data_IF_557166360531
#
_entry.id   IF_557166360531
#
_cell.length_a   1.000
_cell.length_b   1.000
_cell.length_c   1.000
_cell.angle_alpha   90.00
_cell.angle_beta   90.00
_cell.angle_gamma   90.00
#
_symmetry.space_group_name_H-M   'P 1'
#
loop_
_entity.id
_entity.type
_entity.pdbx_description
1 polymer ?
#
# COMPACT_ATOMS: atom_id res chain seq x y z
N UNK A 1 -2.96 -13.94 -4.67
CA UNK A 1 -2.72 -12.61 -3.20
C UNK A 1 -2.92 -12.81 -2.22
N UNK A 2 -4.59 -11.91 -1.65
CA UNK A 2 -5.01 -11.48 -0.56
C UNK A 2 -4.94 -12.93 0.84
N UNK A 3 -4.74 -14.12 0.14
CA UNK A 3 -5.26 -15.07 1.16
C UNK A 3 -4.34 -15.73 1.25
N UNK A 4 -2.40 -15.90 0.74
CA UNK A 4 -1.64 -16.61 1.08
C UNK A 4 -0.60 -15.52 2.45
N UNK A 5 -0.57 -14.17 2.79
CA UNK A 5 0.29 -13.75 3.85
C UNK A 5 -0.58 -14.95 5.21
N UNK A 6 -2.38 -14.80 4.78
CA UNK A 6 -2.27 -15.83 5.91
C UNK A 6 -2.14 -17.65 5.82
N UNK A 7 -1.75 -17.92 4.82
CA UNK A 7 -1.44 -19.75 5.09
C UNK A 7 -0.03 -19.64 5.06
N UNK A 8 1.00 -18.59 4.60
CA UNK A 8 2.44 -18.74 4.77
C UNK A 8 2.70 -18.46 6.39
N UNK A 9 1.62 -17.32 6.96
CA UNK A 9 2.09 -17.03 8.09
C UNK A 9 1.97 -18.50 9.31
N UNK A 10 0.53 -19.33 8.92
CA UNK A 10 0.41 -20.59 9.26
C UNK A 10 1.69 -21.46 9.24
N UNK A 11 1.88 -21.52 8.02
CA UNK A 11 3.82 -22.57 8.18
C UNK A 11 4.68 -21.89 8.50
N UNK A 12 4.83 -20.37 8.89
CA UNK A 12 5.76 -19.66 9.93
C UNK A 12 5.82 -20.14 10.94
N UNK A 13 4.45 -20.09 11.73
CA UNK A 13 4.03 -20.51 13.18
C UNK A 13 3.97 -21.80 13.51
N UNK A 14 4.01 -22.94 12.80
CA UNK A 14 4.19 -24.16 12.85
C UNK A 14 5.42 -25.21 12.73
N UNK A 15 5.79 -24.85 11.45
CA UNK A 15 6.61 -25.89 10.99
C UNK A 15 8.20 -25.09 10.38
N UNK A 16 8.08 -24.11 9.87
CA UNK A 16 9.49 -23.40 9.62
C UNK A 16 9.61 -21.96 9.92
N UNK A 17 10.96 -22.15 10.34
CA UNK A 17 11.76 -20.58 11.14
C UNK A 17 11.14 -19.47 10.12
N UNK A 18 10.46 -18.60 10.48
CA UNK A 18 10.07 -17.09 9.56
C UNK A 18 11.29 -16.35 8.77
N UNK A 19 12.50 -16.39 9.44
CA UNK A 19 13.85 -15.99 8.66
C UNK A 19 13.88 -17.05 7.17
N UNK A 20 13.89 -18.32 7.21
CA UNK A 20 14.23 -19.39 6.31
C UNK A 20 12.92 -18.89 5.29
N UNK A 21 11.66 -19.04 5.58
CA UNK A 21 10.42 -18.95 4.74
C UNK A 21 10.58 -17.59 4.03
N UNK A 22 10.69 -16.46 4.89
CA UNK A 22 10.89 -15.33 3.98
C UNK A 22 12.43 -15.39 2.79
N UNK A 23 13.37 -15.94 3.11
CA UNK A 23 14.10 -16.02 1.94
C UNK A 23 13.67 -16.94 1.14
N UNK A 24 13.13 -17.92 0.97
CA UNK A 24 12.91 -19.18 0.08
C UNK A 24 11.83 -18.22 -0.77
N UNK A 25 10.71 -17.21 0.21
CA UNK A 25 9.62 -16.62 -0.84
C UNK A 25 10.40 -15.50 -1.75
N UNK A 26 11.41 -15.27 -1.10
CA UNK A 26 12.48 -13.71 -2.05
C UNK A 26 13.73 -14.83 -2.86
N UNK A 27 13.69 -15.88 -2.65
CA UNK A 27 14.15 -16.67 -3.90
C UNK A 27 13.65 -17.02 -5.32
N UNK A 28 12.35 -17.68 -4.52
CA UNK A 28 11.27 -18.13 -5.60
C UNK A 28 10.74 -16.72 -6.42
N UNK A 29 10.18 -15.70 -5.62
CA UNK A 29 10.12 -14.44 -6.43
C UNK A 29 11.34 -13.87 -7.59
N UNK A 30 12.36 -13.75 -7.10
CA UNK A 30 13.77 -13.92 -8.20
C UNK A 30 13.41 -14.70 -9.24
N UNK A 31 13.00 -15.88 -9.13
CA UNK A 31 13.35 -16.80 -10.31
C UNK A 31 11.75 -16.30 -11.10
N UNK A 32 10.72 -15.91 -10.31
CA UNK A 32 9.56 -15.26 -11.24
C UNK A 32 9.75 -14.18 -11.97
N UNK A 33 10.27 -13.29 -11.16
CA UNK A 33 11.19 -12.14 -12.02
C UNK A 33 11.77 -12.38 -12.87
N UNK A 34 13.08 -13.36 -13.30
CA UNK A 34 14.06 -13.81 -13.90
C UNK A 34 13.29 -14.22 -15.37
N UNK A 35 11.97 -15.15 -14.99
CA UNK A 35 11.33 -15.64 -15.60
C UNK A 35 10.42 -14.32 -16.51
N UNK A 36 9.87 -13.64 -15.78
CA UNK A 36 9.37 -12.52 -16.16
C UNK A 36 9.78 -11.45 -17.30
N UNK A 37 10.66 -11.70 -17.42
CA UNK A 37 11.78 -10.60 -17.96
C UNK A 37 12.00 -11.08 -19.25
N UNK A 38 11.86 -12.48 -19.62
CA UNK A 38 11.79 -13.22 -20.98
C UNK A 38 10.42 -13.06 -21.36
N UNK A 39 9.52 -12.79 -21.12
CA UNK A 39 8.05 -12.90 -21.46
C UNK A 39 8.02 -12.41 -22.87
N UNK A 40 7.35 -13.00 -23.67
CA UNK A 40 6.65 -12.35 -25.16
C UNK A 40 5.84 -12.17 -25.58
N UNK A 41 4.57 -12.59 -24.55
CA UNK A 41 2.82 -12.88 -24.45
C UNK A 41 2.80 -12.17 -23.43
N UNK A 42 1.11 -11.50 -23.38
CA UNK A 42 0.29 -11.42 -21.99
C UNK A 42 0.18 -12.82 -21.40
N UNK A 43 -0.11 -14.08 -21.86
CA UNK A 43 -0.54 -14.99 -20.86
C UNK A 43 1.23 -15.52 -20.04
N UNK A 44 1.84 -15.37 -20.68
CA UNK A 44 3.28 -15.85 -20.20
C UNK A 44 3.76 -14.72 -18.80
N UNK A 45 3.53 -13.00 -19.28
CA UNK A 45 3.71 -12.40 -18.24
C UNK A 45 2.81 -12.35 -16.84
N UNK A 46 1.27 -12.33 -17.38
CA UNK A 46 0.40 -12.97 -16.46
C UNK A 46 0.62 -13.34 -15.37
N UNK A 47 0.90 -14.90 -15.73
CA UNK A 47 1.32 -16.38 -14.65
C UNK A 47 2.44 -15.64 -13.85
N UNK A 48 3.77 -15.11 -14.57
CA UNK A 48 5.00 -15.06 -14.20
C UNK A 48 5.11 -14.25 -12.83
N UNK A 49 3.95 -12.77 -13.05
CA UNK A 49 3.63 -12.02 -12.21
C UNK A 49 2.54 -12.33 -11.09
N UNK A 50 1.95 -13.45 -11.33
CA UNK A 50 0.58 -13.75 -10.87
C UNK A 50 1.73 -14.91 -9.33
N UNK A 51 2.66 -15.70 -9.62
CA UNK A 51 2.99 -16.15 -8.78
C UNK A 51 4.13 -15.58 -8.24
N UNK A 52 5.20 -14.67 -8.87
CA UNK A 52 5.61 -13.53 -7.84
C UNK A 52 4.37 -12.82 -6.88
N UNK A 53 3.52 -12.61 -7.19
CA UNK A 53 2.43 -11.35 -6.18
C UNK A 53 2.04 -12.70 -5.38
N UNK A 54 1.73 -14.07 -5.34
CA UNK A 54 1.58 -15.30 -4.37
C UNK A 54 2.78 -15.08 -3.30
N UNK A 55 4.68 -15.37 -3.81
CA UNK A 55 5.27 -15.55 -2.72
C UNK A 55 5.45 -14.00 -2.50
N UNK A 56 5.43 -13.11 -2.94
CA UNK A 56 5.97 -11.81 -2.78
C UNK A 56 4.57 -11.32 -1.03
N UNK A 57 3.99 -11.27 -1.40
CA UNK A 57 2.41 -10.61 -0.34
C UNK A 57 3.06 -10.91 0.54
N UNK A 58 3.70 -12.54 1.12
CA UNK A 58 3.41 -13.05 2.37
C UNK A 58 4.90 -12.65 3.13
N UNK A 59 5.87 -11.85 2.52
CA UNK A 59 7.07 -11.41 2.97
C UNK A 59 6.73 -9.98 3.39
N UNK A 60 6.10 -9.62 3.07
CA UNK A 60 5.49 -8.05 4.01
C UNK A 60 4.81 -8.23 5.33
N UNK A 61 4.69 -9.16 5.79
CA UNK A 61 4.41 -9.55 7.26
C UNK A 61 5.19 -10.55 7.90
N UNK A 62 5.98 -11.27 6.75
CA UNK A 62 7.21 -12.36 7.36
C UNK A 62 8.50 -11.27 7.61
N UNK A 63 8.65 -10.12 6.88
CA UNK A 63 9.70 -9.34 7.32
C UNK A 63 9.36 -8.36 8.72
N UNK A 64 7.93 -8.17 9.40
CA UNK A 64 7.88 -7.53 10.58
C UNK A 64 7.74 -8.95 11.53
N UNK A 65 7.51 -9.92 11.28
CA UNK A 65 7.69 -10.72 12.28
C UNK A 65 9.26 -11.04 12.50
N UNK A 66 10.11 -11.27 11.47
CA UNK A 66 11.59 -11.74 11.71
C UNK A 66 12.52 -10.36 12.18
N UNK A 67 11.63 -9.01 12.41
CA UNK A 67 12.68 -7.68 12.58
C UNK A 67 11.77 -8.01 14.12
N UNK A 68 10.47 -7.71 14.85
CA UNK A 68 10.43 -8.00 15.74
C UNK A 68 10.89 -9.16 16.34
N UNK A 69 10.59 -10.22 15.97
CA UNK A 69 12.01 -11.41 16.90
C UNK A 69 13.30 -11.30 16.74
N UNK A 70 13.57 -10.43 15.95
CA UNK A 70 15.31 -9.87 16.21
C UNK A 70 15.15 -9.03 17.05
N UNK A 71 14.56 -8.11 17.73
CA UNK A 71 14.52 -6.81 18.77
C UNK A 71 14.61 -7.51 19.71
N UNK A 72 13.57 -8.61 20.22
CA UNK A 72 13.11 -9.10 21.28
C UNK A 72 14.23 -10.11 21.57
N UNK A 73 15.20 -10.93 21.07
CA UNK A 73 16.63 -11.48 21.13
C UNK A 73 17.56 -10.32 21.51
N UNK A 74 17.79 -9.14 20.91
CA UNK A 74 18.43 -8.61 21.75
C UNK A 74 17.79 -7.77 22.78
N UNK A 75 17.09 -8.00 23.40
CA UNK A 75 16.37 -6.93 24.47
C UNK A 75 16.16 -5.98 23.89
N UNK A 76 15.67 -5.47 22.53
CA UNK A 76 15.42 -4.08 22.15
C UNK A 76 13.79 -3.55 22.57
N UNK A 77 13.42 -2.08 22.95
CA UNK A 77 12.64 -1.68 22.70
C UNK A 77 11.34 -1.51 21.71
N UNK A 78 10.95 -2.71 20.84
CA UNK A 78 9.63 -2.78 20.41
C UNK A 78 9.30 -1.51 19.50
N UNK A 79 8.41 -0.50 20.64
CA UNK A 79 7.74 0.83 20.08
C UNK A 79 9.09 1.85 19.88
N UNK A 80 10.11 1.96 20.49
CA UNK A 80 11.27 2.63 20.63
C UNK A 80 12.24 2.63 19.08
N UNK A 81 12.46 1.08 19.12
CA UNK A 81 13.36 0.82 17.76
C UNK A 81 13.58 -0.02 17.02
N UNK A 82 11.76 -0.44 16.11
CA UNK A 82 11.74 -0.87 15.20
C UNK A 82 10.94 -0.02 14.25
N UNK A 83 10.53 1.29 14.87
CA UNK A 83 10.19 2.37 13.55
C UNK A 83 11.64 3.28 12.99
N UNK A 84 12.50 3.30 13.85
CA UNK A 84 14.05 3.35 12.88
C UNK A 84 14.62 2.30 11.69
N UNK A 85 14.29 1.20 12.07
CA UNK A 85 14.40 0.46 11.02
C UNK A 85 13.40 -0.04 10.47
N UNK A 86 12.23 0.50 9.97
CA UNK A 86 11.42 0.37 9.60
C UNK A 86 11.37 1.54 8.40
N UNK A 87 12.50 2.74 8.68
CA UNK A 87 12.32 3.98 8.03
C UNK A 87 13.24 3.44 6.68
N UNK A 88 13.77 2.19 6.68
CA UNK A 88 15.23 1.65 5.69
C UNK A 88 14.38 1.45 4.87
N UNK A 89 13.38 0.99 4.98
CA UNK A 89 12.60 0.05 4.20
C UNK A 89 12.14 0.97 3.09
N UNK A 90 11.85 2.04 3.36
CA UNK A 90 11.43 3.27 2.55
C UNK A 90 12.37 4.02 2.05
N UNK A 91 13.60 4.31 2.25
CA UNK A 91 14.62 4.74 1.74
C UNK A 91 15.42 3.65 0.49
N UNK A 92 15.28 2.32 0.96
CA UNK A 92 15.73 1.28 0.36
C UNK A 92 14.92 1.47 -1.26
N UNK A 93 13.63 1.62 -0.85
CA UNK A 93 12.39 1.48 -1.78
C UNK A 93 12.32 2.93 -2.91
N UNK A 94 13.00 4.06 -2.53
CA UNK A 94 13.22 5.17 -3.29
C UNK A 94 14.76 5.22 -3.55
N UNK A 95 15.66 4.35 -3.02
CA UNK A 95 16.71 4.49 -4.06
C UNK A 95 16.61 3.58 -4.96
N UNK A 96 16.07 2.08 -5.03
CA UNK A 96 15.54 1.36 -5.82
C UNK A 96 15.12 2.32 -7.15
N UNK A 97 13.60 3.03 -6.67
CA UNK A 97 13.18 4.06 -7.65
C UNK A 97 13.94 4.62 -8.66
N UNK A 98 14.85 5.47 -8.00
CA UNK A 98 15.55 6.51 -8.69
C UNK A 98 17.09 5.47 -9.24
N UNK A 99 17.51 4.67 -9.32
CA UNK A 99 18.56 3.45 -9.65
C UNK A 99 17.71 3.21 -10.74
N UNK A 100 16.36 2.57 -11.02
CA UNK A 100 15.57 2.09 -12.18
C UNK A 100 15.48 3.24 -12.65
N UNK A 101 14.89 4.52 -12.42
CA UNK A 101 14.91 5.76 -13.71
C UNK A 101 15.96 6.27 -13.90
N UNK A 102 17.20 6.38 -13.53
CA UNK A 102 18.25 7.29 -14.03
C UNK A 102 19.39 6.42 -14.49
N UNK A 103 18.95 4.64 -14.75
CA UNK A 103 19.67 3.83 -15.82
C UNK A 103 18.97 3.53 -16.86
N UNK A 104 17.65 3.98 -16.99
CA UNK A 104 17.28 4.43 -18.17
C UNK A 104 16.27 2.64 -18.17
N UNK A 105 15.71 2.01 -17.45
CA UNK A 105 15.84 0.72 -17.07
C UNK A 105 13.82 0.64 -16.72
N UNK A 106 13.85 1.98 -16.86
CA UNK A 106 11.95 1.65 -16.49
C UNK A 106 11.02 1.55 -17.55
N UNK A 107 11.77 1.32 -18.69
CA UNK A 107 10.67 1.10 -20.21
C UNK A 107 11.13 -0.28 -20.51
N UNK A 108 12.08 -0.91 -19.85
CA UNK A 108 12.56 -2.23 -20.09
C UNK A 108 12.43 -2.87 -19.46
N UNK A 109 12.94 -4.29 -19.51
CA UNK A 109 13.00 -5.81 -19.05
C UNK A 109 14.05 -5.75 -17.59
N UNK A 110 14.80 -5.02 -18.38
CA UNK A 110 16.30 -4.49 -17.30
C UNK A 110 15.36 -4.39 -15.63
N UNK A 111 14.29 -3.91 -15.78
CA UNK A 111 13.41 -3.40 -14.11
C UNK A 111 13.39 -4.68 -13.64
N UNK A 112 13.13 -5.47 -14.58
CA UNK A 112 12.87 -6.98 -13.68
C UNK A 112 13.98 -7.55 -13.78
N UNK A 113 15.14 -7.39 -13.91
CA UNK A 113 16.45 -8.08 -14.01
C UNK A 113 17.13 -7.24 -12.45
N UNK A 114 16.99 -6.10 -12.33
CA UNK A 114 17.31 -5.78 -11.20
C UNK A 114 16.35 -5.77 -9.85
N UNK A 115 15.19 -5.97 -9.97
CA UNK A 115 13.91 -6.88 -8.67
C UNK A 115 14.42 -7.98 -8.34
N UNK A 116 14.91 -8.57 -9.46
CA UNK A 116 15.22 -10.29 -9.28
C UNK A 116 16.33 -10.26 -8.77
N UNK A 117 17.38 -9.78 -9.23
CA UNK A 117 18.74 -9.56 -8.55
C UNK A 117 18.15 -8.72 -7.12
N UNK A 118 18.04 -8.28 -6.85
CA UNK A 118 17.69 -7.63 -5.43
C UNK A 118 16.93 -8.19 -4.34
N UNK A 119 15.85 -9.27 -4.55
CA UNK A 119 15.34 -10.04 -4.52
C UNK A 119 15.84 -11.46 -4.18
N UNK A 120 17.12 -11.90 -4.92
CA UNK A 120 17.78 -13.15 -4.56
C UNK A 120 18.93 -12.61 -3.68
N UNK A 121 19.15 -11.04 -3.87
CA UNK A 121 20.53 -11.01 -2.53
C UNK A 121 19.53 -10.86 -1.14
N UNK A 122 18.75 -10.41 -0.95
CA UNK A 122 18.05 -10.43 0.01
C UNK A 122 17.54 -11.56 0.68
N UNK A 123 17.10 -12.47 -0.34
CA UNK A 123 16.45 -14.06 0.02
C UNK A 123 17.97 -14.77 0.54
N UNK A 124 19.22 -14.60 -0.08
CA UNK A 124 20.05 -15.72 0.59
C UNK A 124 20.76 -14.59 1.87
N UNK A 125 20.56 -13.36 2.33
CA UNK A 125 20.69 -12.59 3.17
C UNK A 125 19.86 -13.08 4.35
N UNK A 126 19.00 -13.69 3.63
CA UNK A 126 17.64 -13.72 5.14
C UNK A 126 18.33 -15.11 5.89
N UNK A 127 19.08 -15.84 5.38
CA UNK A 127 19.22 -17.08 5.95
C UNK A 127 20.69 -16.65 7.13
N UNK A 128 21.15 -15.72 6.98
CA UNK A 128 22.38 -15.10 8.19
C UNK A 128 21.43 -14.31 9.07
N UNK A 129 19.85 -14.19 9.15
CA UNK A 129 19.55 -13.25 10.10
C UNK A 129 19.36 -14.08 11.60
N UNK A 130 19.05 -13.68 12.37
CA UNK A 130 18.73 -14.43 13.44
C UNK A 130 17.37 -15.44 13.69
N UNK A 131 17.42 -16.94 13.85
CA UNK A 131 16.79 -17.76 13.81
C UNK A 131 15.19 -17.70 14.65
N UNK A 132 14.22 -17.21 13.61
CA UNK A 132 12.77 -17.36 14.53
C UNK A 132 12.27 -18.41 14.40
N UNK A 133 12.66 -18.92 15.50
CA UNK A 133 11.80 -20.86 15.84
C UNK A 133 10.06 -20.17 15.45
N UNK A 134 9.53 -21.93 15.06
CA UNK A 134 8.26 -21.41 15.47
C UNK A 134 7.56 -21.43 16.72
N UNK A 135 7.00 -20.59 16.73
CA UNK A 135 6.21 -20.47 18.00
C UNK A 135 5.36 -21.44 18.55
N UNK A 136 5.74 -22.59 19.55
CA UNK A 136 4.28 -23.59 19.51
C UNK A 136 3.04 -22.99 20.19
N UNK A 137 2.42 -22.24 18.99
CA UNK A 137 1.01 -21.59 18.98
C UNK A 137 -0.16 -22.71 19.27
N UNK A 138 -0.69 -22.63 20.65
CA UNK A 138 -2.24 -23.17 20.54
C UNK A 138 -2.57 -23.34 19.25
N UNK A 139 -3.71 -24.17 18.79
CA UNK A 139 -4.39 -24.22 17.42
C UNK A 139 -5.16 -22.91 17.52
N UNK A 140 -4.48 -21.92 16.55
CA UNK A 140 -4.83 -21.31 15.91
C UNK A 140 -5.54 -21.87 14.94
N UNK A 141 -7.35 -21.89 14.82
CA UNK A 141 -7.83 -21.89 13.79
C UNK A 141 -7.37 -21.53 12.05
N UNK A 142 -7.41 -21.88 10.84
CA UNK A 142 -7.24 -21.93 9.88
C UNK A 142 -8.46 -20.38 9.77
N UNK A 143 -9.17 -20.37 10.03
CA UNK A 143 -10.12 -19.59 9.73
C UNK A 143 -9.74 -17.91 10.78
N UNK A 144 -9.14 -17.81 11.83
CA UNK A 144 -8.35 -17.44 12.79
C UNK A 144 -7.61 -16.70 11.96
N UNK A 145 -6.23 -17.75 11.37
CA UNK A 145 -5.54 -17.36 10.68
C UNK A 145 -5.36 -16.09 9.47
N UNK A 146 -7.02 -16.52 8.58
CA UNK A 146 -7.48 -15.73 7.62
C UNK A 146 -8.24 -14.65 8.08
N UNK A 147 -8.27 -14.13 9.45
CA UNK A 147 -9.01 -12.81 10.27
C UNK A 147 -10.40 -13.31 10.45
N UNK A 148 -11.14 -14.48 9.33
CA UNK A 148 -12.45 -14.53 9.75
C UNK A 148 -13.09 -14.38 10.98
N UNK A 149 -12.74 -15.03 11.87
CA UNK A 149 -13.49 -14.51 13.11
C UNK A 149 -13.30 -13.20 13.86
N UNK A 150 -13.22 -12.29 12.62
CA UNK A 150 -13.83 -11.21 13.11
C UNK A 150 -14.45 -10.77 11.97
N UNK A 151 -14.50 -11.56 11.48
CA UNK A 151 -16.19 -11.09 10.80
C UNK A 151 -17.58 -10.76 11.64
N UNK A 152 -17.45 -11.53 12.51
CA UNK A 152 -18.79 -11.10 13.83
C UNK A 152 -18.64 -9.82 14.00
N UNK A 153 -17.49 -8.66 13.55
CA UNK A 153 -17.89 -7.72 13.85
C UNK A 153 -18.76 -6.63 13.12
N UNK A 154 -18.90 -7.51 12.08
CA UNK A 154 -19.93 -6.84 10.85
C UNK A 154 -21.24 -6.57 11.72
N UNK A 155 -21.44 -7.55 12.45
CA UNK A 155 -22.96 -7.70 13.30
C UNK A 155 -22.71 -6.22 13.93
N UNK A 156 -21.60 -5.53 14.64
CA UNK A 156 -21.83 -4.15 15.00
C UNK A 156 -21.86 -2.97 13.96
N UNK A 157 -22.90 -2.11 13.95
CA UNK A 157 -23.02 -1.37 12.87
C UNK A 157 -21.89 -0.45 12.70
N UNK A 158 -21.44 0.01 13.55
CA UNK A 158 -20.20 0.67 13.85
C UNK A 158 -19.15 0.44 12.77
N UNK A 159 -18.73 -1.06 13.07
CA UNK A 159 -17.30 -1.39 12.56
C UNK A 159 -18.02 -2.12 11.20
N UNK A 160 -19.18 -2.42 10.52
CA UNK A 160 -19.46 -2.77 9.05
C UNK A 160 -19.46 -1.74 8.20
N UNK A 161 -19.42 -0.28 8.93
CA UNK A 161 -19.61 0.87 8.33
C UNK A 161 -18.27 1.38 8.42
N UNK A 162 -17.34 1.26 9.06
CA UNK A 162 -15.73 1.21 8.74
C UNK A 162 -14.75 0.24 8.06
N UNK A 163 -15.55 -0.73 8.05
CA UNK A 163 -14.69 -1.93 6.81
C UNK A 163 -15.57 -1.73 5.71
N UNK A 164 -16.31 -1.45 5.42
CA UNK A 164 -16.91 -0.79 4.07
C UNK A 164 -15.94 0.70 3.39
N UNK A 165 -15.88 1.88 4.30
CA UNK A 165 -15.26 2.51 4.04
C UNK A 165 -13.57 2.55 3.84
N UNK A 166 -13.25 1.51 4.38
CA UNK A 166 -12.04 1.14 4.69
C UNK A 166 -11.74 0.39 2.62
N UNK A 167 -12.84 -0.48 2.30
CA UNK A 167 -12.52 -0.98 1.01
C UNK A 167 -12.78 0.32 0.23
N UNK A 168 -13.71 1.28 -0.02
CA UNK A 168 -13.86 2.26 -0.15
C UNK A 168 -12.72 2.88 -0.92
N UNK A 169 -11.89 3.29 0.58
CA UNK A 169 -10.30 3.87 0.65
C UNK A 169 -9.59 3.15 -0.37
N UNK A 170 -9.54 1.67 0.28
CA UNK A 170 -8.63 0.79 -0.47
C UNK A 170 -8.90 1.21 -2.39
N UNK A 171 -9.93 1.10 -2.72
CA UNK A 171 -9.83 1.52 -4.18
C UNK A 171 -9.23 2.78 -4.65
N UNK A 172 -9.29 3.98 -3.60
CA UNK A 172 -8.47 5.31 -4.12
C UNK A 172 -6.99 4.90 -4.15
N UNK A 173 -6.64 4.46 -3.18
CA UNK A 173 -4.93 4.20 -3.36
C UNK A 173 -4.51 3.40 -4.39
N UNK A 174 -5.51 1.95 -4.80
CA UNK A 174 -4.98 1.35 -5.64
C UNK A 174 -5.54 1.94 -7.26
N UNK A 175 -5.86 3.10 -7.36
CA UNK A 175 -6.30 4.38 -8.50
C UNK A 175 -4.52 4.77 -8.98
N UNK A 176 -3.93 5.28 -7.57
CA UNK A 176 -3.23 6.31 -7.78
C UNK A 176 -1.96 5.46 -8.33
N UNK A 177 -1.73 4.11 -7.28
CA UNK A 177 -0.67 3.26 -7.98
C UNK A 177 -0.51 2.89 -8.86
N UNK A 178 -1.81 2.34 -10.12
CA UNK A 178 -2.03 1.80 -11.10
C UNK A 178 -1.44 2.68 -12.49
N UNK A 179 -1.99 4.20 -12.11
CA UNK A 179 -2.44 5.36 -12.95
C UNK A 179 -1.55 6.11 -13.36
N UNK A 180 -0.59 6.61 -11.94
CA UNK A 180 0.19 7.67 -11.28
C UNK A 180 1.54 7.82 -12.49
N UNK A 181 2.21 7.12 -12.98
CA UNK A 181 3.44 7.09 -13.98
C UNK A 181 3.03 6.83 -15.25
N UNK A 182 1.57 6.14 -15.12
CA UNK A 182 1.11 6.03 -16.70
C UNK A 182 0.42 7.68 -17.41
N UNK A 183 -0.27 7.76 -16.33
CA UNK A 183 -0.91 9.55 -16.35
C UNK A 183 0.68 10.50 -16.90
N UNK A 184 1.36 10.56 -15.66
CA UNK A 184 3.32 11.69 -16.29
C UNK A 184 3.59 11.04 -17.57
N UNK A 185 3.42 9.83 -18.05
CA UNK A 185 3.99 9.45 -18.99
C UNK A 185 3.39 9.60 -20.47
N UNK A 186 1.85 9.68 -20.66
CA UNK A 186 1.25 10.44 -21.20
C UNK A 186 1.58 11.69 -21.58
N UNK A 187 2.49 12.49 -21.30
CA UNK A 187 2.62 14.30 -21.37
C UNK A 187 3.62 14.01 -22.47
N UNK A 188 4.72 12.32 -22.49
CA UNK A 188 5.38 12.37 -23.46
C UNK A 188 5.33 12.10 -24.84
N UNK A 189 3.40 12.26 -25.11
CA UNK A 189 3.20 12.50 -26.62
C UNK A 189 3.23 13.79 -27.00
N UNK A 190 3.32 15.00 -25.95
CA UNK A 190 2.95 16.16 -26.35
C UNK A 190 4.51 16.81 -26.09
N UNK A 191 4.78 17.55 -27.63
CA UNK A 191 6.43 17.99 -27.48
C UNK A 191 6.11 19.28 -26.77
N UNK A 192 5.29 20.09 -26.15
CA UNK A 192 5.75 21.03 -25.05
C UNK A 192 6.39 20.42 -23.69
N UNK A 193 5.68 19.28 -23.83
CA UNK A 193 6.30 18.15 -22.22
C UNK A 193 7.32 17.35 -22.39
N UNK A 194 7.58 16.82 -23.80
CA UNK A 194 8.40 15.48 -23.54
C UNK A 194 9.52 15.19 -23.16
N UNK A 195 10.04 16.98 -23.31
CA UNK A 195 11.64 17.12 -22.68
C UNK A 195 11.22 17.66 -21.12
N UNK A 196 10.73 17.38 -20.53
CA UNK A 196 9.98 18.14 -19.07
C UNK A 196 11.04 16.91 -18.68
N UNK A 197 11.43 17.59 -17.07
CA UNK A 197 11.80 16.61 -16.14
C UNK A 197 10.68 15.60 -15.33
N UNK A 198 9.40 16.11 -15.29
CA UNK A 198 8.54 15.63 -14.88
C UNK A 198 8.08 14.43 -15.82
N UNK A 199 8.15 14.12 -17.29
CA UNK A 199 8.02 12.99 -17.91
C UNK A 199 8.99 12.14 -18.19
N UNK A 200 10.40 13.03 -18.17
CA UNK A 200 11.49 12.03 -18.42
C UNK A 200 11.85 11.02 -16.89
N UNK A 201 11.39 11.59 -15.95
CA UNK A 201 11.97 11.06 -14.65
C UNK A 201 10.65 11.06 -13.66
N UNK A 202 9.71 10.64 -14.51
CA UNK A 202 7.87 10.73 -14.05
C UNK A 202 8.58 9.44 -12.38
N UNK A 203 9.12 8.77 -12.47
CA UNK A 203 9.51 7.66 -11.02
C UNK A 203 9.90 8.54 -9.64
N UNK A 204 11.25 9.46 -10.11
CA UNK A 204 11.67 10.31 -9.81
C UNK A 204 10.24 11.42 -8.58
N UNK A 205 10.03 11.70 -9.72
CA UNK A 205 8.93 12.65 -9.17
C UNK A 205 7.64 12.09 -8.41
N UNK A 206 7.10 11.03 -8.23
CA UNK A 206 6.42 10.33 -7.51
C UNK A 206 6.71 9.85 -6.44
N UNK A 207 8.33 9.68 -6.24
CA UNK A 207 9.05 9.17 -5.19
C UNK A 207 8.85 10.58 -3.90
N UNK A 208 8.41 11.70 -4.53
CA UNK A 208 8.02 12.83 -3.44
C UNK A 208 6.73 12.26 -2.84
N UNK A 209 6.20 11.30 -3.19
CA UNK A 209 5.05 10.94 -2.18
C UNK A 209 5.27 9.65 -1.00
N UNK A 210 6.29 9.56 -1.56
CA UNK A 210 7.30 8.09 -0.44
C UNK A 210 7.73 9.32 0.89
N UNK A 211 8.61 9.99 0.35
CA UNK A 211 8.99 11.18 1.08
C UNK A 211 8.00 11.48 2.26
N UNK A 212 6.96 12.03 1.73
CA UNK A 212 6.08 12.90 1.99
C UNK A 212 4.93 11.94 3.34
N UNK A 213 4.85 10.60 2.51
CA UNK A 213 4.64 9.03 3.58
C UNK A 213 5.22 9.42 4.93
N UNK A 214 6.69 9.02 4.48
CA UNK A 214 7.54 9.16 5.75
C UNK A 214 7.51 10.60 7.07
N UNK A 215 7.01 11.42 6.38
CA UNK A 215 7.30 13.02 7.13
C UNK A 215 5.55 12.77 7.61
N UNK A 216 4.76 12.25 7.04
CA UNK A 216 3.32 12.27 8.05
C UNK A 216 2.91 11.07 8.74
N UNK A 217 3.82 10.39 8.80
CA UNK A 217 3.52 8.91 9.56
C UNK A 217 4.51 10.09 11.16
N UNK A 218 5.30 10.98 10.81
CA UNK A 218 5.74 11.58 12.09
C UNK A 218 4.86 12.52 12.85
N UNK A 219 3.98 13.32 11.80
CA UNK A 219 3.11 14.13 12.66
C UNK A 219 1.63 12.97 12.74
N UNK A 220 1.28 12.72 12.38
CA UNK A 220 0.27 11.52 13.44
C UNK A 220 -0.10 11.73 14.40
N UNK A 221 0.84 11.60 15.59
CA UNK A 221 0.63 11.77 16.59
C UNK A 221 0.22 13.30 17.52
N UNK A 222 0.39 14.17 16.27
CA UNK A 222 -0.22 15.59 16.73
C UNK A 222 -1.49 15.32 16.14
N UNK A 223 -1.65 15.17 14.83
CA UNK A 223 -3.20 15.18 14.41
C UNK A 223 -3.98 14.71 15.33
N UNK A 224 -3.76 13.14 15.63
CA UNK A 224 -4.68 12.52 16.57
C UNK A 224 -4.56 13.28 18.03
N UNK A 225 -4.49 13.66 18.28
CA UNK A 225 -3.54 14.54 20.05
C UNK A 225 -5.08 15.40 19.98
N UNK A 226 -4.67 16.59 18.62
CA UNK A 226 -5.65 17.69 18.61
C UNK A 226 -6.90 17.48 18.21
N UNK A 227 -6.96 16.64 16.69
CA UNK A 227 -8.66 16.47 16.12
C UNK A 227 -8.85 15.15 16.21
N UNK A 228 -8.40 14.32 16.84
CA UNK A 228 -8.81 12.61 17.46
C UNK A 228 -9.02 11.89 16.18
N UNK A 229 -9.63 10.42 16.26
CA UNK A 229 -9.02 9.83 15.55
C UNK A 229 -10.19 9.70 14.16
N UNK A 230 -11.78 10.49 14.16
CA UNK A 230 -12.65 10.60 13.47
C UNK A 230 -12.48 11.49 12.60
N UNK A 231 -11.78 12.90 13.02
CA UNK A 231 -11.22 13.86 12.12
C UNK A 231 -10.14 13.61 10.96
N UNK A 232 -9.12 13.00 11.78
CA UNK A 232 -7.97 12.57 11.38
C UNK A 232 -7.75 11.55 10.17
N UNK A 233 -9.07 10.49 10.02
CA UNK A 233 -9.79 10.09 8.74
C UNK A 233 -10.18 10.69 7.82
N UNK A 234 -11.53 11.81 8.26
CA UNK A 234 -11.65 12.82 7.47
C UNK A 234 -10.94 13.36 6.89
N UNK A 235 -10.16 14.06 7.53
CA UNK A 235 -8.44 14.48 6.46
C UNK A 235 -8.16 14.30 6.04
N UNK A 236 -7.47 12.01 5.88
CA UNK A 236 -7.17 11.50 4.92
C UNK A 236 -8.15 11.53 3.87
N UNK A 237 -9.73 11.33 3.65
CA UNK A 237 -10.42 11.30 2.79
C UNK A 237 -10.57 12.51 2.24
N UNK A 238 -10.52 13.67 2.37
CA UNK A 238 -10.46 14.94 1.51
C UNK A 238 -8.90 15.18 0.92
N UNK A 239 -7.66 14.60 1.80
CA UNK A 239 -6.41 14.58 0.90
C UNK A 239 -6.21 13.94 -0.50
N UNK A 240 -7.36 13.03 -0.29
CA UNK A 240 -7.57 12.19 -1.64
C UNK A 240 -8.47 13.28 -2.70
N UNK A 241 -9.76 13.98 -2.39
CA UNK A 241 -10.08 14.63 -3.37
C UNK A 241 -8.92 15.35 -3.83
N UNK A 242 -8.11 16.59 -3.03
CA UNK A 242 -7.03 17.21 -3.36
C UNK A 242 -6.11 16.49 -4.05
N UNK A 243 -5.82 15.14 -3.96
CA UNK A 243 -4.53 15.18 -4.96
C UNK A 243 -4.97 14.10 -5.87
N UNK A 244 -6.03 14.15 -6.30
CA UNK A 244 -6.83 13.88 -7.76
C UNK A 244 -7.49 14.94 -8.46
N UNK A 245 -8.20 16.22 -7.70
CA UNK A 245 -8.37 17.23 -8.20
C UNK A 245 -6.87 17.76 -8.84
N UNK A 246 -5.59 17.83 -7.95
CA UNK A 246 -4.43 18.68 -8.24
C UNK A 246 -3.68 17.41 -9.40
N UNK A 247 -4.14 16.11 -9.20
CA UNK A 247 -3.34 15.51 -10.67
C UNK A 247 -4.35 16.23 -12.01
N UNK A 248 -5.94 15.94 -12.08
CA UNK A 248 -6.78 16.44 -12.86
C UNK A 248 -6.46 18.01 -13.80
N UNK A 249 -6.15 18.93 -13.00
CA UNK A 249 -5.12 20.44 -13.02
C UNK A 249 -3.88 20.84 -13.52
N UNK A 250 -3.03 19.62 -13.15
CA UNK A 250 -1.91 19.71 -12.96
C UNK A 250 -1.01 19.29 -14.44
N UNK A 251 0.00 19.82 -14.77
CA UNK A 251 0.81 19.60 -16.14
C UNK A 251 2.44 19.31 -15.56
N UNK A 252 3.04 19.03 -16.44
CA UNK A 252 4.58 19.10 -16.56
C UNK A 252 5.27 20.70 -16.78
N UNK A 253 4.52 21.46 -17.13
CA UNK A 253 5.20 22.93 -17.44
C UNK A 253 4.71 23.68 -16.32
N UNK A 254 3.27 24.53 -16.21
CA UNK A 254 3.03 25.89 -15.51
C UNK A 254 2.61 25.05 -14.43
N UNK A 255 1.90 23.98 -14.30
CA UNK A 255 1.09 22.98 -13.51
C UNK A 255 2.22 22.39 -12.72
N UNK A 256 3.12 22.13 -12.71
CA UNK A 256 4.20 21.17 -12.47
C UNK A 256 4.08 21.14 -10.41
N UNK A 257 3.81 22.61 -10.13
CA UNK A 257 3.64 22.61 -8.83
C UNK A 257 2.30 22.08 -7.36
N UNK A 258 1.09 21.77 -8.60
CA UNK A 258 -0.25 20.77 -8.46
C UNK A 258 0.39 19.81 -8.34
N UNK A 259 1.02 18.87 -9.87
CA UNK A 259 1.19 17.89 -9.35
C UNK A 259 2.45 17.43 -7.83
N UNK A 260 3.64 18.34 -7.93
CA UNK A 260 4.17 18.13 -6.65
C UNK A 260 3.35 17.94 -5.39
N UNK A 261 2.22 19.32 -5.25
CA UNK A 261 2.06 19.18 -4.42
C UNK A 261 0.73 18.57 -4.10
N UNK A 262 0.13 17.55 -5.08
CA UNK A 262 -0.51 16.08 -5.25
C UNK A 262 0.61 14.87 -4.17
N UNK A 263 1.35 15.10 -4.68
CA UNK A 263 2.38 13.72 -4.13
C UNK A 263 2.60 14.04 -2.49
N UNK A 264 3.26 15.58 -2.32
CA UNK A 264 3.20 15.58 -1.25
C UNK A 264 1.88 14.98 -0.37
N UNK A 265 0.27 15.81 -0.83
CA UNK A 265 -0.80 15.85 -0.10
C UNK A 265 -0.84 13.71 0.32
N UNK A 266 -0.20 12.82 -0.77
CA UNK A 266 -0.40 11.72 -0.55
C UNK A 266 -0.04 10.76 0.78
N UNK A 267 0.93 11.62 1.73
CA UNK A 267 1.68 10.95 3.05
C UNK A 267 0.45 11.24 3.43
N UNK A 268 -0.72 12.31 4.07
CA UNK A 268 -2.01 12.61 4.80
C UNK A 268 -3.17 11.53 3.96
N UNK A 269 -2.94 11.35 2.71
CA UNK A 269 -4.75 10.43 2.24
C UNK A 269 -4.19 9.04 2.59
N UNK A 270 -3.21 8.39 2.87
CA UNK A 270 -2.76 7.34 2.48
C UNK A 270 -2.08 6.93 4.73
N UNK A 271 -1.81 7.40 5.35
CA UNK A 271 -1.29 7.27 6.51
C UNK A 271 -2.50 7.68 7.18
N UNK A 272 -3.17 8.55 7.32
CA UNK A 272 -4.13 9.82 8.14
C UNK A 272 -4.79 8.10 8.55
N UNK A 273 -5.37 7.76 7.04
CA UNK A 273 -6.69 6.91 7.65
C UNK A 273 -5.82 5.24 7.87
N UNK A 274 -4.77 4.81 7.34
CA UNK A 274 -4.30 3.56 7.78
C UNK A 274 -4.01 3.29 9.49
N UNK A 275 -3.27 4.41 9.74
CA UNK A 275 -2.87 4.44 10.92
C UNK A 275 -4.35 4.80 11.86
N UNK A 276 -4.84 5.64 11.65
CA UNK A 276 -5.66 5.63 12.70
C UNK A 276 -7.29 4.58 12.38
N UNK A 277 -7.29 4.20 11.62
CA UNK A 277 -8.07 2.88 11.09
C UNK A 277 -7.82 1.80 11.96
N UNK A 278 -6.49 1.48 12.14
CA UNK A 278 -5.85 0.51 12.93
C UNK A 278 -5.83 1.02 14.65
N UNK A 279 -5.71 1.86 15.10
CA UNK A 279 -5.99 2.42 16.08
C UNK A 279 -7.59 2.04 16.26
N UNK A 280 -8.28 2.88 15.40
CA UNK A 280 -9.66 2.75 15.78
C UNK A 280 -10.10 1.05 16.06
N UNK A 281 -9.83 0.21 15.32
CA UNK A 281 -10.06 -1.18 15.27
C UNK A 281 -9.03 -2.05 16.71
N UNK A 282 -8.08 -1.41 17.00
CA UNK A 282 -7.70 -1.42 18.35
C UNK A 282 -8.41 -1.50 19.76
N UNK A 283 -9.09 -0.20 19.44
CA UNK A 283 -9.89 0.20 20.57
C UNK A 283 -11.66 -0.82 20.30
N UNK A 284 -11.55 -1.00 19.57
CA UNK A 284 -13.04 -1.41 19.34
C UNK A 284 -13.32 -3.11 19.51
N UNK A 285 -12.00 -3.62 19.02
CA UNK A 285 -11.96 -5.00 18.95
C UNK A 285 -11.64 -5.75 20.35
N UNK A 286 -12.13 -6.86 20.80
CA UNK A 286 -11.87 -7.41 21.93
C UNK A 286 -10.67 -7.95 21.95
N UNK A 287 -9.80 -8.21 22.89
CA UNK A 287 -8.52 -8.50 22.52
C UNK A 287 -8.30 -10.04 22.03
N UNK A 288 -9.25 -11.28 22.34
CA UNK A 288 -9.02 -12.21 21.62
C UNK A 288 -8.94 -12.43 20.28
N UNK A 289 -10.20 -11.04 19.86
CA UNK A 289 -10.04 -11.19 17.82
C UNK A 289 -9.33 -10.34 17.60
N UNK A 290 -8.56 -9.15 18.43
CA UNK A 290 -7.76 -7.80 17.60
C UNK A 290 -6.94 -7.92 16.29
N UNK A 291 -6.13 -9.47 16.36
CA UNK A 291 -5.36 -9.58 15.40
C UNK A 291 -6.03 -10.04 14.14
N UNK A 292 -6.77 -10.58 14.15
CA UNK A 292 -7.93 -11.22 13.44
C UNK A 292 -8.32 -9.53 12.70
N UNK A 293 -9.16 -8.82 13.45
CA UNK A 293 -9.78 -7.62 13.36
C UNK A 293 -8.87 -6.63 12.38
N UNK A 294 -7.32 -6.18 12.65
CA UNK A 294 -6.45 -5.86 12.05
C UNK A 294 -6.29 -6.44 10.41
N UNK A 295 -6.12 -7.37 10.55
CA UNK A 295 -6.39 -8.20 9.44
C UNK A 295 -7.34 -8.33 8.20
N UNK A 296 -8.44 -8.49 8.95
CA UNK A 296 -10.15 -7.68 8.19
C UNK A 296 -9.61 -6.53 7.76
N UNK A 297 -9.04 -5.55 8.60
CA UNK A 297 -8.90 -4.17 8.27
C UNK A 297 -8.43 -4.33 6.95
N UNK A 298 -6.68 -4.73 7.08
CA UNK A 298 -6.09 -4.93 6.12
C UNK A 298 -6.21 -5.44 4.64
N UNK A 299 -7.01 -6.84 5.08
CA UNK A 299 -7.95 -7.25 3.59
C UNK A 299 -8.86 -6.50 2.76
N UNK A 300 -9.77 -5.74 3.86
CA UNK A 300 -10.74 -4.52 3.74
C UNK A 300 -10.10 -3.28 2.50
N UNK A 301 -8.63 -3.18 2.69
CA UNK A 301 -8.31 -1.83 2.30
C UNK A 301 -7.60 -2.66 1.12
N UNK A 302 -6.28 -3.57 1.65
CA UNK A 302 -5.38 -3.34 -0.09
C UNK A 302 -5.62 -5.03 -0.74
N UNK A 303 -6.82 -5.58 0.05
CA UNK A 303 -7.09 -6.41 -0.43
C UNK A 303 -8.47 -6.35 -1.45
N UNK A 304 -9.61 -6.08 -0.92
CA UNK A 304 -10.95 -6.32 -1.44
C UNK A 304 -10.99 -4.69 -1.96
N UNK A 305 -10.26 -3.87 -1.67
CA UNK A 305 -10.40 -2.10 -2.14
C UNK A 305 -9.52 -2.37 -3.30
N UNK A 306 -8.65 -2.91 -3.32
CA UNK A 306 -7.62 -2.63 -4.52
C UNK A 306 -8.37 -3.62 -5.52
N UNK A 307 -8.82 -4.69 -5.64
CA UNK A 307 -9.87 -5.05 -6.70
C UNK A 307 -10.83 -4.36 -7.31
N UNK A 308 -11.86 -4.13 -6.30
CA UNK A 308 -12.82 -3.15 -6.48
C UNK A 308 -12.04 -2.31 -7.68
N UNK A 309 -10.81 -0.99 -6.78
CA UNK A 309 -10.35 -0.07 -7.69
C UNK A 309 -10.06 -0.14 -8.96
N UNK A 310 -9.20 -1.53 -8.56
CA UNK A 310 -8.48 -1.81 -10.22
C UNK A 310 -9.48 -2.17 -11.45
N UNK A 311 -10.48 -2.68 -11.36
CA UNK A 311 -12.03 -2.91 -12.38
C UNK A 311 -12.75 -1.63 -12.17
N UNK A 312 -12.68 -0.87 -11.04
CA UNK A 312 -13.48 0.36 -11.63
C UNK A 312 -13.03 1.13 -12.17
N UNK A 313 -11.88 1.36 -11.67
CA UNK A 313 -11.20 2.42 -12.77
C UNK A 313 -10.43 2.04 -13.73
N UNK A 314 -10.15 1.12 -14.28
CA UNK A 314 -9.72 0.43 -15.52
C UNK A 314 -11.13 1.26 -16.49
N UNK A 315 -12.67 0.66 -16.03
CA UNK A 315 -13.24 1.24 -16.62
C UNK A 315 -13.60 2.46 -16.56
N UNK A 316 -13.52 3.62 -15.61
CA UNK A 316 -13.64 4.82 -16.27
C UNK A 316 -12.63 5.23 -16.89
N UNK A 317 -10.90 4.51 -17.27
CA UNK A 317 -10.16 5.11 -17.89
C UNK A 317 -10.46 4.60 -19.52
N UNK A 318 -11.06 3.63 -19.27
CA UNK A 318 -11.26 2.66 -20.26
C UNK A 318 -12.27 4.18 -21.32
N UNK A 319 -13.66 4.34 -20.49
CA UNK A 319 -14.74 5.02 -20.96
C UNK A 319 -13.95 6.27 -20.89
N UNK A 320 -13.13 6.60 -21.11
CA UNK A 320 -12.48 8.38 -21.40
C UNK A 320 -11.12 8.21 -22.24
N UNK A 321 -10.67 7.04 -22.66
CA UNK A 321 -9.53 6.69 -23.60
C UNK A 321 -9.90 6.71 -25.21
N UNK A 322 -9.53 7.40 -25.89
CA UNK A 322 -9.77 7.45 -27.46
C UNK A 322 -8.77 6.53 -28.39
N UNK A 323 -9.85 5.72 -29.34
CA UNK A 323 -9.21 4.65 -30.40
C UNK A 323 -9.43 5.47 -31.37
N UNK A 324 -8.04 5.18 -32.21
CA UNK A 324 -8.40 5.19 -33.82
C UNK A 324 -7.89 4.19 -34.24
N UNK A 325 -8.33 3.52 -35.48
CA UNK A 325 -7.44 1.81 -36.17
C UNK A 325 -7.55 0.84 -35.03
N UNK A 326 -8.05 1.08 -33.95
CA UNK A 326 -8.14 0.12 -32.90
C UNK A 326 -6.39 0.17 -31.99
N UNK A 327 -6.35 1.81 -32.12
CA UNK A 327 -4.99 1.77 -31.23
C UNK A 327 -5.10 3.16 -30.28
N UNK A 328 -4.60 2.65 -29.38
CA UNK A 328 -4.81 4.30 -27.98
C UNK A 328 -4.19 5.09 -28.38
N UNK A 329 -4.68 6.24 -28.73
CA UNK A 329 -4.30 7.87 -29.52
C UNK A 329 -4.15 8.73 -28.20
N UNK A 330 -4.75 8.70 -27.20
CA UNK A 330 -5.23 9.45 -26.06
C UNK A 330 -6.00 9.42 -25.42
N UNK A 331 -5.40 9.48 -24.23
CA UNK A 331 -6.82 10.10 -22.60
C UNK A 331 -7.11 10.64 -22.39
N UNK A 332 -8.38 11.59 -21.79
CA UNK A 332 -8.92 12.60 -21.02
C UNK A 332 -8.64 12.67 -19.95
N UNK A 333 -7.33 12.69 -19.41
CA UNK A 333 -6.69 12.74 -17.84
C UNK A 333 -7.08 13.80 -16.69
N UNK A 334 -7.78 14.16 -17.54
CA UNK A 334 -8.19 15.70 -16.43
C UNK A 334 -9.77 14.62 -16.00
N UNK A 335 -10.36 14.97 -16.94
CA UNK A 335 -11.78 13.86 -16.84
C UNK A 335 -11.88 12.63 -15.78
N UNK A 336 -11.00 11.93 -16.02
CA UNK A 336 -10.67 10.66 -15.21
C UNK A 336 -10.42 11.16 -13.88
N UNK A 337 -9.31 12.02 -13.55
CA UNK A 337 -8.94 12.77 -12.71
C UNK A 337 -10.05 13.37 -11.66
N UNK A 338 -10.57 13.98 -12.31
CA UNK A 338 -11.90 14.63 -11.84
C UNK A 338 -12.90 13.84 -10.95
N UNK A 339 -13.43 12.48 -12.10
CA UNK A 339 -14.17 11.60 -11.67
C UNK A 339 -13.52 10.93 -10.55
N UNK A 340 -12.28 10.50 -10.27
CA UNK A 340 -11.83 9.93 -8.97
C UNK A 340 -11.92 11.25 -7.83
N UNK A 341 -11.61 12.34 -8.16
CA UNK A 341 -11.55 13.52 -7.25
C UNK A 341 -13.13 13.43 -6.51
N UNK A 342 -14.09 13.18 -7.75
CA UNK A 342 -15.90 13.00 -6.99
C UNK A 342 -16.22 11.73 -6.03
N UNK A 343 -15.68 11.05 -6.75
CA UNK A 343 -14.92 9.67 -5.96
C UNK A 343 -14.81 10.03 -4.39
N UNK A 344 -13.95 10.25 -4.60
CA UNK A 344 -13.02 10.89 -2.85
C UNK A 344 -14.27 11.81 -2.25
N UNK A 345 -14.88 12.73 -2.77
CA UNK A 345 -15.42 13.55 -1.95
C UNK A 345 -16.84 12.65 -1.78
N UNK A 346 -17.73 12.33 -2.39
CA UNK A 346 -18.43 11.27 -2.09
C UNK A 346 -18.62 10.60 -0.93
N UNK A 347 -17.35 9.78 -0.87
CA UNK A 347 -17.01 8.92 0.27
C UNK A 347 -16.75 9.79 1.11
N UNK A 348 -15.94 11.14 1.41
CA UNK A 348 -15.64 11.98 2.28
C UNK A 348 -16.89 12.17 3.16
N UNK A 349 -17.93 12.83 2.42
CA UNK A 349 -19.10 13.34 2.69
C UNK A 349 -19.99 12.30 3.44
N UNK A 350 -20.22 10.71 2.72
CA UNK A 350 -21.24 10.33 3.33
C UNK A 350 -20.63 9.63 4.57
N UNK A 351 -19.18 9.30 4.63
CA UNK A 351 -18.37 8.93 6.60
C UNK A 351 -18.38 9.96 7.23
N UNK A 352 -18.37 11.49 6.61
CA UNK A 352 -18.70 12.25 7.81
C UNK A 352 -20.15 12.19 8.37
N UNK A 353 -21.42 11.81 7.21
CA UNK A 353 -22.51 11.99 7.79
C UNK A 353 -22.80 10.12 8.48
N UNK A 354 -22.26 9.46 8.21
CA UNK A 354 -22.98 8.38 8.21
C UNK A 354 -22.04 7.38 9.66
N UNK A 355 -20.45 7.76 9.80
CA UNK A 355 -19.96 7.29 10.52
C UNK A 355 -19.79 7.92 11.81
N UNK A 356 -20.10 7.99 13.40
CA UNK A 356 -20.49 8.05 14.30
C UNK A 356 -19.70 8.17 15.16
N UNK A 357 -18.62 8.80 15.36
CA UNK A 357 -17.09 8.14 16.77
C UNK A 357 -17.48 9.84 17.45
N UNK A 358 -17.03 9.65 18.77
CA UNK A 358 -16.58 10.49 19.54
C UNK A 358 -15.50 10.13 20.35
N UNK A 359 -14.88 11.08 19.88
CA UNK A 359 -13.21 10.62 20.50
C UNK A 359 -13.14 11.05 22.26
N UNK A 360 -12.88 9.98 23.14
CA UNK A 360 -12.90 9.80 24.34
C UNK A 360 -11.61 10.09 24.68
N UNK A 361 -10.33 11.35 24.86
CA UNK A 361 -9.07 10.80 24.78
C UNK A 361 -8.72 10.14 26.38
N UNK A 362 -9.28 10.50 27.65
CA UNK A 362 -9.16 10.00 28.78
C UNK A 362 -9.29 8.33 28.96
N UNK A 363 -9.89 7.86 28.24
CA UNK A 363 -10.11 6.13 28.75
C UNK A 363 -8.64 5.56 27.85
N UNK A 364 -8.02 6.12 27.06
CA UNK A 364 -7.05 5.65 26.49
C UNK A 364 -5.10 5.86 27.34
N UNK A 365 -5.87 6.71 28.42
CA UNK A 365 -5.18 6.86 29.35
C UNK A 365 -4.99 6.09 30.75
N UNK A 366 -6.32 5.57 31.46
CA UNK A 366 -6.71 5.02 32.12
C UNK A 366 -6.52 3.01 31.92
N UNK A 367 -6.34 2.92 30.69
CA UNK A 367 -6.46 1.29 30.14
C UNK A 367 -4.96 0.99 30.67
N UNK A 368 -4.00 1.85 30.38
CA UNK A 368 -2.35 1.39 30.80
C UNK A 368 -1.72 1.18 32.37
N UNK A 369 -2.93 1.36 33.17
CA UNK A 369 -2.86 1.49 34.81
C UNK A 369 -3.51 -0.31 34.92
#
# INVERSE_FOLDING_TARGET
>A
SLVMPGIIGIIADKWFNAERLYGLCHIAGAGCLFYASTATGYDQMYWAMLLNLLVYMPTLSLANTVSYNALEQYKCDLIKDFPPIRVWGTIGFICAMWAVDLTGFKNSSAQLYVGGASALLLGLYSFTLPACRPAKSENKSWLSAFGLDALVLFKKKKMAIFFLFSMLLGAALQITNTYGDLFLGSFASIPEYADSFGVKHSVILLSISQMSETLFILAIPFFLRHFGIKQVMLISMFAWVFRFGLFGFGDPGSGLWMLILSMIVYGMAFDFFNISGSLFVEQEAKSSIRASAQGLFFMMTNGLGAIMGGYASGAVVDAFSVYADGRLVSREWMNIWLIFAAYALVIGILFALVFKYKHRPEEAANKKQ
#
